data_IF_092388950360
#
_entry.id   IF_092388950360
#
_cell.length_a   1.000
_cell.length_b   1.000
_cell.length_c   1.000
_cell.angle_alpha   90.00
_cell.angle_beta   90.00
_cell.angle_gamma   90.00
#
_symmetry.space_group_name_H-M   'P 1'
#
loop_
_entity.id
_entity.type
_entity.pdbx_description
1 polymer ?
#
# COMPACT_ATOMS: atom_id res chain seq x y z
N UNK A 1 -12.39 -5.27 9.15
CA UNK A 1 -11.12 -6.18 8.53
C UNK A 1 -10.00 -5.91 7.41
N UNK A 2 -9.15 -6.07 7.67
CA UNK A 2 -8.00 -5.04 6.75
C UNK A 2 -7.56 -6.21 5.51
N UNK A 3 -7.91 -5.96 4.37
CA UNK A 3 -7.18 -6.57 3.12
C UNK A 3 -5.45 -7.20 3.64
N UNK A 4 -5.49 -8.70 3.67
CA UNK A 4 -3.64 -8.74 4.09
C UNK A 4 -3.77 -9.99 2.64
N UNK A 5 -2.04 -10.28 2.19
CA UNK A 5 -1.98 -10.15 0.87
C UNK A 5 -0.34 -10.57 1.53
N UNK A 6 0.23 -12.12 1.25
CA UNK A 6 1.78 -11.85 1.36
C UNK A 6 2.14 -11.39 0.05
N UNK A 7 3.34 -11.08 0.09
CA UNK A 7 4.03 -10.62 -0.56
C UNK A 7 5.96 -10.87 0.13
N UNK A 8 7.16 -9.86 -0.96
CA UNK A 8 8.09 -9.96 -0.60
C UNK A 8 8.88 -8.60 -0.65
N UNK A 9 10.29 -7.96 0.69
CA UNK A 9 10.58 -6.96 -0.12
C UNK A 9 12.11 -7.69 0.16
N UNK A 10 13.05 -6.57 -0.69
CA UNK A 10 14.63 -6.99 -0.99
C UNK A 10 15.58 -6.37 -0.17
N UNK A 11 16.05 -6.64 0.94
CA UNK A 11 16.95 -6.32 1.64
C UNK A 11 18.60 -6.53 1.13
N UNK A 12 19.28 -5.71 0.56
CA UNK A 12 20.62 -5.91 -0.25
C UNK A 12 20.26 -6.97 -1.61
N UNK A 13 20.99 -8.46 -1.13
CA UNK A 13 20.34 -8.90 -2.12
C UNK A 13 19.13 -10.17 -1.99
N UNK A 14 19.43 -9.96 -0.51
CA UNK A 14 17.94 -11.16 0.06
C UNK A 14 16.61 -10.72 -0.18
N UNK A 15 15.65 -11.79 0.08
CA UNK A 15 14.60 -11.30 -0.11
C UNK A 15 13.79 -11.72 0.96
N UNK A 16 12.72 -11.05 1.57
CA UNK A 16 12.21 -11.50 2.82
C UNK A 16 10.42 -11.33 2.44
N UNK A 17 9.84 -12.24 3.09
CA UNK A 17 8.48 -11.93 3.10
C UNK A 17 8.01 -11.38 3.79
N UNK A 18 7.03 -10.39 3.34
CA UNK A 18 6.41 -9.48 3.62
C UNK A 18 5.09 -9.75 3.98
N UNK A 19 4.33 -9.32 4.76
CA UNK A 19 2.41 -9.28 5.02
C UNK A 19 2.08 -7.87 4.89
N UNK A 20 1.24 -7.73 3.42
CA UNK A 20 0.93 -6.30 3.40
C UNK A 20 -0.78 -6.51 4.11
N UNK A 21 -0.94 -5.00 4.76
CA UNK A 21 -2.28 -4.96 5.25
C UNK A 21 -2.39 -3.67 4.92
N UNK A 22 -4.06 -3.60 4.03
CA UNK A 22 -4.49 -2.71 3.92
C UNK A 22 -5.88 -2.20 4.38
N UNK A 23 -6.24 -1.38 5.09
CA UNK A 23 -7.43 -1.33 5.67
C UNK A 23 -8.10 0.18 5.39
N UNK A 24 -9.16 0.66 5.22
CA UNK A 24 -9.77 1.91 4.79
C UNK A 24 -10.92 2.44 5.96
N UNK A 25 -10.38 3.62 6.47
CA UNK A 25 -11.28 3.72 7.56
C UNK A 25 -12.04 5.18 7.17
N UNK A 26 -13.20 5.90 7.51
CA UNK A 26 -14.60 6.96 7.41
C UNK A 26 -13.59 8.68 7.68
N UNK A 27 -12.19 8.82 7.44
CA UNK A 27 -11.58 9.60 7.69
C UNK A 27 -11.66 10.46 6.68
N UNK A 28 -11.03 11.54 6.74
CA UNK A 28 -10.89 12.58 5.19
C UNK A 28 -9.81 11.61 4.48
N UNK A 29 -10.26 11.74 2.97
CA UNK A 29 -9.34 11.31 2.20
C UNK A 29 -7.87 11.10 2.82
N UNK A 30 -6.71 10.37 2.57
CA UNK A 30 -5.69 10.44 3.13
C UNK A 30 -4.83 9.17 2.43
N UNK A 31 -3.84 9.06 2.32
CA UNK A 31 -2.54 7.25 1.70
C UNK A 31 -2.11 7.63 2.27
N UNK A 32 -1.46 6.44 3.39
CA UNK A 32 -0.33 6.29 4.45
C UNK A 32 0.25 4.83 4.29
N UNK A 33 1.07 4.78 4.09
CA UNK A 33 2.37 3.94 4.16
C UNK A 33 3.34 3.45 5.27
N UNK A 34 3.23 2.75 6.45
CA UNK A 34 3.51 2.16 7.58
C UNK A 34 4.60 1.14 7.27
N UNK A 35 5.63 0.74 8.27
CA UNK A 35 5.96 -0.74 8.23
C UNK A 35 7.67 -0.67 7.52
N UNK A 36 8.15 0.16 6.82
CA UNK A 36 8.90 0.11 5.81
C UNK A 36 9.71 1.58 5.72
N UNK A 37 10.72 1.81 5.97
CA UNK A 37 11.45 2.94 5.52
C UNK A 37 12.14 3.62 4.44
N UNK A 38 11.91 2.84 2.99
CA UNK A 38 12.13 2.75 1.88
C UNK A 38 11.66 3.63 1.20
N UNK A 39 12.18 4.69 0.28
CA UNK A 39 12.37 5.42 -0.52
C UNK A 39 10.89 5.12 -1.77
N UNK A 40 11.39 3.76 -2.27
CA UNK A 40 10.48 3.33 -3.01
C UNK A 40 9.07 2.82 -2.84
N UNK A 41 9.12 2.32 -1.63
CA UNK A 41 7.47 2.45 -1.18
C UNK A 41 7.12 3.50 -1.07
N UNK A 42 7.66 4.82 -0.11
CA UNK A 42 7.08 6.08 -0.58
C UNK A 42 5.94 6.37 -2.06
N UNK A 43 6.93 5.99 -2.75
CA UNK A 43 6.67 6.03 -4.35
C UNK A 43 5.69 5.14 -4.67
N UNK A 44 5.43 4.35 -4.47
CA UNK A 44 4.12 3.39 -4.81
C UNK A 44 2.63 3.83 -4.53
N UNK A 45 2.99 5.19 -4.23
CA UNK A 45 1.56 5.72 -3.72
C UNK A 45 0.82 5.71 -5.47
N UNK A 46 1.32 6.40 -5.81
CA UNK A 46 1.26 7.28 -7.44
C UNK A 46 1.11 6.35 -8.50
N UNK A 47 1.85 4.99 -8.32
CA UNK A 47 1.32 3.68 -9.33
C UNK A 47 0.84 2.71 -8.63
N UNK A 48 0.14 2.85 -7.57
CA UNK A 48 -1.15 2.30 -7.13
C UNK A 48 -2.14 3.05 -7.07
N UNK A 49 -2.66 4.21 -7.02
CA UNK A 49 -3.71 4.91 -7.80
C UNK A 49 -3.66 4.96 -9.03
N UNK A 50 -2.73 4.45 -9.93
CA UNK A 50 -2.84 4.83 -11.73
C UNK A 50 -3.08 3.49 -11.66
N UNK A 51 -2.77 2.03 -10.86
CA UNK A 51 -3.01 0.80 -11.42
C UNK A 51 -4.65 0.59 -11.06
N UNK A 52 -5.10 1.00 -9.76
CA UNK A 52 -6.86 0.94 -9.59
C UNK A 52 -7.63 1.92 -10.74
N UNK A 53 -6.97 2.76 -11.15
CA UNK A 53 -7.91 3.57 -11.72
C UNK A 53 -7.63 2.46 -13.41
N UNK A 54 -6.66 2.52 -13.77
CA UNK A 54 -6.31 1.50 -14.89
C UNK A 54 -7.29 -0.08 -15.21
N UNK A 55 -7.74 -0.30 -13.51
CA UNK A 55 -8.55 -1.58 -13.77
C UNK A 55 -10.10 -1.37 -13.66
N UNK A 56 -10.37 -0.17 -13.90
CA UNK A 56 -11.71 0.73 -13.93
C UNK A 56 -12.37 1.22 -12.71
N UNK A 57 -11.50 0.79 -11.40
CA UNK A 57 -12.08 1.11 -10.54
C UNK A 57 -11.71 2.56 -9.74
N UNK A 58 -12.45 3.25 -8.94
CA UNK A 58 -12.73 4.44 -8.39
C UNK A 58 -11.85 4.77 -6.83
N UNK A 59 -10.46 5.32 -7.18
CA UNK A 59 -10.06 5.47 -5.79
C UNK A 59 -11.17 5.98 -4.90
N UNK A 60 -10.95 5.30 -3.38
CA UNK A 60 -11.56 5.38 -2.11
C UNK A 60 -11.43 6.77 -1.76
N UNK A 61 -12.78 7.64 -1.53
CA UNK A 61 -12.89 8.94 -1.18
C UNK A 61 -12.84 8.92 0.69
N UNK A 62 -11.98 8.13 1.17
CA UNK A 62 -11.33 7.59 2.48
C UNK A 62 -10.12 7.57 2.71
N UNK A 63 -9.79 7.41 4.12
CA UNK A 63 -8.24 6.93 4.71
C UNK A 63 -7.90 5.68 3.74
N UNK A 64 -6.95 5.84 3.61
CA UNK A 64 -6.22 4.39 2.84
C UNK A 64 -4.95 3.99 3.80
N UNK A 65 -4.98 2.93 4.67
CA UNK A 65 -3.46 2.84 5.12
C UNK A 65 -2.97 1.35 5.37
N UNK A 66 -1.82 1.54 4.65
CA UNK A 66 -1.19 0.37 3.97
C UNK A 66 -0.26 0.40 4.81
N UNK A 67 -0.27 -0.75 5.64
CA UNK A 67 1.31 -1.78 6.27
C UNK A 67 2.18 -2.61 5.66
N UNK A 68 3.37 -3.06 6.44
CA UNK A 68 3.96 -3.66 5.37
C UNK A 68 4.96 -4.65 6.63
#
# INVERSE_FOLDING_TARGET
MPATVLSAATLGIDAYPVHVEVDTDRQLPSFTVVGLPDGAVRESRERVMAAIRNAGFQWPRRRVTVNL
#
